data_IF_565436311965
#
_entry.id   IF_565436311965
#
_cell.length_a   1.000
_cell.length_b   1.000
_cell.length_c   1.000
_cell.angle_alpha   90.00
_cell.angle_beta   90.00
_cell.angle_gamma   90.00
#
_symmetry.space_group_name_H-M   'P 1'
#
loop_
_entity.id
_entity.type
_entity.pdbx_description
1 polymer ?
#
# COMPACT_ATOMS: atom_id res chain seq x y z
N UNK A 1 -4.18 4.46 2.41
CA UNK A 1 -3.20 3.58 1.94
C UNK A 1 -1.89 4.26 2.76
N UNK A 2 -1.38 3.42 3.67
CA UNK A 2 -0.03 3.52 4.16
C UNK A 2 1.32 3.48 3.40
N UNK A 3 1.05 3.48 2.17
CA UNK A 3 2.07 3.54 1.85
C UNK A 3 3.55 4.57 1.79
N UNK A 4 3.54 5.86 2.49
CA UNK A 4 3.79 6.68 2.80
C UNK A 4 4.41 6.26 4.32
N UNK A 5 3.93 5.36 4.81
CA UNK A 5 4.59 4.54 6.13
C UNK A 5 5.67 3.49 5.77
N UNK A 6 5.30 2.99 4.39
CA UNK A 6 5.88 1.78 4.11
C UNK A 6 7.48 2.01 3.31
N UNK A 7 7.45 3.67 2.89
CA UNK A 7 8.54 4.17 2.28
C UNK A 7 9.31 4.84 3.63
N UNK A 8 8.83 5.91 4.38
CA UNK A 8 9.86 6.05 5.57
C UNK A 8 10.07 5.27 6.64
N UNK A 9 9.79 4.32 6.84
CA UNK A 9 10.21 3.69 7.90
C UNK A 9 11.39 2.91 7.60
N UNK A 10 11.72 2.15 6.33
CA UNK A 10 12.92 1.61 6.17
C UNK A 10 13.85 2.51 5.52
N UNK A 11 13.55 3.93 5.24
CA UNK A 11 14.79 5.03 4.90
C UNK A 11 15.06 5.37 6.18
N UNK A 12 14.18 5.92 7.40
CA UNK A 12 14.68 6.07 8.47
C UNK A 12 15.52 4.78 8.83
N UNK A 13 15.10 3.47 9.10
CA UNK A 13 16.05 2.67 9.69
C UNK A 13 17.86 2.36 8.65
N UNK A 14 17.50 2.61 7.27
CA UNK A 14 18.50 2.65 6.44
C UNK A 14 19.17 4.56 6.92
N UNK A 15 18.82 5.25 8.04
CA UNK A 15 20.05 6.34 8.90
C UNK A 15 19.37 7.76 8.22
N UNK A 16 18.45 7.74 7.25
CA UNK A 16 18.22 9.16 7.11
C UNK A 16 17.17 9.95 8.09
N UNK A 17 17.54 11.32 8.04
CA UNK A 17 16.50 12.34 9.25
C UNK A 17 15.18 12.10 9.37
N UNK A 18 14.85 12.06 10.71
CA UNK A 18 13.27 11.70 10.40
C UNK A 18 12.15 12.47 9.45
N UNK A 19 12.43 13.80 9.69
CA UNK A 19 12.11 14.90 8.64
C UNK A 19 12.28 14.60 7.19
N UNK A 20 13.27 14.23 6.59
CA UNK A 20 13.53 13.81 5.13
C UNK A 20 12.91 12.96 4.41
N UNK A 21 13.00 11.45 5.57
CA UNK A 21 12.08 10.46 5.06
C UNK A 21 11.02 10.42 5.20
N UNK A 22 10.08 11.19 5.99
CA UNK A 22 9.09 11.74 5.90
C UNK A 22 8.17 12.72 4.39
N UNK A 23 8.88 13.70 4.32
CA UNK A 23 9.18 14.51 3.32
C UNK A 23 9.27 13.66 1.96
N UNK A 24 9.87 12.62 1.77
CA UNK A 24 9.99 11.88 0.67
C UNK A 24 8.75 10.78 0.69
N UNK A 25 8.46 9.81 1.72
CA UNK A 25 6.92 9.86 2.10
C UNK A 25 6.27 9.97 2.05
N UNK A 26 5.70 11.62 1.77
CA UNK A 26 4.91 12.74 1.83
C UNK A 26 4.66 12.90 -0.13
N UNK A 27 6.02 12.91 -0.68
CA UNK A 27 6.05 13.31 -1.84
C UNK A 27 5.62 11.84 -2.78
N UNK A 28 5.77 11.02 -2.77
CA UNK A 28 5.50 9.60 -3.05
C UNK A 28 3.85 9.50 -2.72
N UNK A 29 3.11 9.80 -2.32
CA UNK A 29 1.95 10.06 -1.41
C UNK A 29 1.27 11.31 -2.30
N UNK A 30 1.80 12.43 -2.88
CA UNK A 30 1.31 13.39 -3.67
C UNK A 30 1.10 12.68 -5.16
N UNK A 31 1.76 11.32 -5.86
CA UNK A 31 1.51 10.97 -6.84
C UNK A 31 -0.01 10.16 -6.86
N UNK A 32 -0.89 9.97 -6.01
CA UNK A 32 -2.59 9.69 -6.03
C UNK A 32 -3.41 10.26 -6.30
N UNK A 33 -3.16 11.89 -5.51
CA UNK A 33 -4.06 13.07 -5.65
C UNK A 33 -3.89 12.99 -7.05
N UNK A 34 -2.81 13.06 -7.85
CA UNK A 34 -2.60 13.28 -9.26
C UNK A 34 -3.00 12.21 -10.18
N UNK A 35 -2.74 10.84 -9.99
CA UNK A 35 -3.65 10.25 -11.02
C UNK A 35 -5.05 10.35 -10.37
N UNK A 36 -5.80 10.42 -9.27
CA UNK A 36 -7.14 10.42 -9.12
C UNK A 36 -7.41 11.92 -9.75
N UNK A 37 -7.33 13.26 -9.65
CA UNK A 37 -7.22 14.24 -11.02
C UNK A 37 -7.28 13.66 -12.66
N UNK A 38 -6.48 13.34 -12.55
CA UNK A 38 -7.02 12.29 -13.87
C UNK A 38 -7.75 11.62 -14.47
N UNK A 39 -7.95 10.33 -13.44
CA UNK A 39 -8.93 9.62 -13.82
C UNK A 39 -10.44 10.16 -13.36
N UNK A 40 -10.75 11.27 -12.71
CA UNK A 40 -11.71 11.79 -12.50
C UNK A 40 -11.94 12.56 -13.90
N UNK A 41 -10.98 13.19 -14.49
CA UNK A 41 -10.72 14.17 -15.84
C UNK A 41 -11.34 13.23 -17.40
N UNK A 42 -10.74 12.04 -17.08
CA UNK A 42 -10.86 10.99 -18.03
C UNK A 42 -12.68 9.87 -17.46
N UNK A 43 -12.97 10.19 -16.72
CA UNK A 43 -14.02 9.33 -16.06
C UNK A 43 -14.98 8.83 -17.11
N UNK A 44 -15.59 9.50 -18.06
CA UNK A 44 -16.20 9.12 -18.77
C UNK A 44 -16.05 8.14 -19.82
N UNK A 45 -14.92 7.86 -20.50
CA UNK A 45 -13.77 7.21 -20.74
C UNK A 45 -13.24 6.03 -20.01
N UNK A 46 -12.92 5.95 -18.77
CA UNK A 46 -12.17 4.73 -17.94
C UNK A 46 -13.74 4.29 -17.30
N UNK A 47 -15.00 4.69 -17.33
CA UNK A 47 -15.95 4.00 -16.31
C UNK A 47 -16.39 2.73 -16.85
N UNK A 48 -16.37 2.40 -18.32
CA UNK A 48 -16.23 0.81 -18.38
C UNK A 48 -15.15 0.00 -18.72
N UNK A 49 -13.59 0.79 -18.73
CA UNK A 49 -12.61 -0.22 -18.45
C UNK A 49 -12.13 -0.43 -16.71
N UNK A 50 -13.09 -0.01 -16.12
CA UNK A 50 -12.59 0.48 -14.64
C UNK A 50 -12.39 -1.29 -13.89
N UNK A 51 -13.29 -2.03 -14.54
CA UNK A 51 -13.10 -3.61 -14.03
C UNK A 51 -11.59 -3.68 -14.36
N UNK A 52 -11.58 -4.03 -16.02
CA UNK A 52 -9.95 -4.42 -16.06
C UNK A 52 -8.88 -3.54 -15.26
N UNK A 53 -9.06 -2.58 -14.98
CA UNK A 53 -8.05 -1.60 -14.33
C UNK A 53 -7.87 -2.20 -12.95
N UNK A 54 -8.67 -2.30 -12.06
CA UNK A 54 -8.85 -2.54 -10.93
C UNK A 54 -8.52 -4.00 -11.18
N UNK A 55 -8.93 -5.10 -11.59
CA UNK A 55 -8.34 -6.33 -12.00
C UNK A 55 -7.11 -6.17 -12.14
N UNK A 56 -6.22 -6.05 -13.02
CA UNK A 56 -4.58 -5.14 -12.89
C UNK A 56 -4.54 -4.84 -12.08
N UNK A 57 -4.80 -4.11 -10.60
CA UNK A 57 -4.51 -3.05 -9.55
C UNK A 57 -4.43 -3.95 -8.38
N UNK A 58 -5.09 -4.94 -8.61
CA UNK A 58 -5.44 -5.89 -7.47
C UNK A 58 -4.33 -7.19 -7.84
N UNK A 59 -4.40 -7.56 -8.99
CA UNK A 59 -3.22 -8.69 -9.54
C UNK A 59 -1.87 -7.77 -9.27
N UNK A 60 -1.16 -6.21 -9.62
CA UNK A 60 -0.02 -5.99 -9.19
C UNK A 60 0.23 -6.20 -8.05
N UNK A 61 -1.06 -5.68 -7.00
CA UNK A 61 -0.74 -5.91 -5.19
C UNK A 61 -0.61 -6.88 -4.66
N UNK A 62 -0.97 -8.47 -5.30
CA UNK A 62 -1.16 -9.39 -4.93
C UNK A 62 0.37 -10.08 -5.22
N UNK A 63 1.20 -9.52 -6.14
CA UNK A 63 2.41 -9.69 -6.29
C UNK A 63 3.28 -9.42 -5.68
N UNK A 64 3.32 -8.15 -5.42
CA UNK A 64 3.81 -7.67 -4.42
C UNK A 64 3.57 -8.18 -2.79
N UNK A 65 2.73 -8.29 -2.48
CA UNK A 65 2.37 -8.68 -1.42
C UNK A 65 3.34 -10.58 -1.26
N UNK A 66 3.03 -11.01 -1.95
CA UNK A 66 3.60 -12.44 -1.99
C UNK A 66 5.39 -12.55 -1.98
N UNK A 67 5.74 -11.64 -3.36
CA UNK A 67 7.02 -11.95 -3.71
C UNK A 67 8.03 -10.85 -2.67
N UNK A 68 7.61 -9.62 -2.24
CA UNK A 68 8.19 -8.55 -1.24
C UNK A 68 7.76 -8.97 0.15
N UNK A 69 6.77 -8.74 0.66
CA UNK A 69 5.71 -8.68 1.83
C UNK A 69 6.06 -10.14 2.68
N UNK A 70 5.63 -10.72 2.50
CA UNK A 70 5.58 -12.14 3.20
C UNK A 70 7.08 -13.01 3.02
N UNK A 71 8.10 -12.81 2.61
CA UNK A 71 9.67 -12.66 2.58
C UNK A 71 10.23 -12.23 3.56
N UNK A 72 9.63 -10.81 3.33
CA UNK A 72 10.21 -9.70 4.54
C UNK A 72 9.65 -10.39 6.18
N UNK A 73 8.34 -9.87 6.20
CA UNK A 73 7.61 -10.67 7.13
C UNK A 73 8.41 -12.01 7.81
N UNK A 74 8.69 -13.12 6.80
CA UNK A 74 9.53 -14.37 7.45
C UNK A 74 10.51 -14.26 7.70
N UNK A 75 11.23 -13.53 7.78
CA UNK A 75 13.22 -13.22 7.41
C UNK A 75 13.82 -12.60 8.37
N UNK A 76 13.04 -12.33 9.61
CA UNK A 76 13.33 -12.23 10.58
C UNK A 76 13.49 -13.22 12.22
N UNK A 77 14.12 -12.73 12.72
CA UNK A 77 14.13 -13.56 14.38
C UNK A 77 12.81 -13.88 14.90
N UNK A 78 12.02 -12.79 14.49
CA UNK A 78 10.73 -13.62 15.44
C UNK A 78 9.48 -13.40 14.17
N UNK A 79 9.32 -13.94 13.42
CA UNK A 79 8.70 -14.21 12.30
C UNK A 79 6.98 -14.54 13.03
N UNK A 80 6.93 -15.29 14.09
CA UNK A 80 5.65 -15.18 14.59
C UNK A 80 4.83 -13.79 14.53
N UNK A 81 5.49 -12.85 15.55
CA UNK A 81 4.74 -11.42 15.10
C UNK A 81 4.42 -10.85 14.11
N UNK A 82 5.21 -10.95 12.94
CA UNK A 82 4.58 -10.40 11.79
C UNK A 82 3.41 -11.03 11.27
N UNK A 83 3.76 -12.13 11.52
CA UNK A 83 2.09 -13.02 10.93
C UNK A 83 1.11 -12.97 11.62
N UNK A 84 1.43 -12.47 12.95
CA UNK A 84 0.05 -12.29 14.27
C UNK A 84 -0.27 -10.60 13.71
N UNK A 85 0.30 -9.73 13.16
CA UNK A 85 -0.03 -8.54 12.80
C UNK A 85 -0.06 -8.55 11.74
N UNK A 86 0.03 -9.05 10.71
CA UNK A 86 -0.74 -9.45 9.34
C UNK A 86 -2.06 -9.77 9.47
N UNK A 87 -2.36 -10.73 10.18
CA UNK A 87 -3.36 -11.46 10.81
C UNK A 87 -4.35 -10.50 11.00
N UNK A 88 -3.79 -9.79 12.08
CA UNK A 88 -4.79 -8.43 13.08
C UNK A 88 -5.36 -7.96 11.78
N UNK A 89 -4.25 -7.40 11.05
CA UNK A 89 -4.64 -5.95 9.99
C UNK A 89 -5.40 -6.47 8.48
N UNK A 90 -5.49 -7.83 8.14
CA UNK A 90 -6.16 -8.16 7.64
C UNK A 90 -7.81 -8.16 8.20
N UNK A 91 -7.71 -9.02 9.26
CA UNK A 91 -8.84 -8.89 9.88
C UNK A 91 -9.44 -7.69 10.38
N UNK A 92 -8.66 -6.52 10.61
CA UNK A 92 -9.59 -5.07 10.77
C UNK A 92 -10.24 -4.61 9.21
N UNK A 93 -9.21 -4.79 8.30
CA UNK A 93 -9.31 -4.88 6.42
C UNK A 93 -10.86 -5.69 6.82
N UNK A 94 -10.63 -6.43 6.32
CA UNK A 94 -12.26 -7.26 5.78
C UNK A 94 -13.13 -6.32 7.27
N UNK A 95 -13.39 -6.42 8.46
CA UNK A 95 -14.12 -5.30 9.31
C UNK A 95 -14.53 -4.67 8.50
N UNK A 96 -13.54 -3.53 8.28
CA UNK A 96 -13.84 -2.61 7.88
C UNK A 96 -14.38 -2.45 6.13
N UNK A 97 -14.10 -3.21 5.37
CA UNK A 97 -15.19 -3.46 4.12
C UNK A 97 -16.23 -3.77 4.25
N UNK A 98 -16.53 -5.11 5.06
CA UNK A 98 -17.69 -5.39 5.48
C UNK A 98 -18.69 -4.28 6.50
N UNK A 99 -18.16 -3.15 7.09
CA UNK A 99 -18.88 -2.17 8.04
C UNK A 99 -19.18 -1.11 6.56
N UNK A 100 -18.09 -0.78 5.73
CA UNK A 100 -17.84 0.68 4.81
C UNK A 100 -18.61 0.43 3.35
N UNK A 101 -18.83 -1.50 2.57
CA UNK A 101 -19.30 -1.25 1.97
C UNK A 101 -19.18 -0.96 0.55
#
# INVERSE_FOLDING_TARGET
>A
FPEGAIISMPLHAQGQSKSKAFLLGMGSGAVEPVGALLTILAAGLLVPAMPYLLSFAAGAMLYVVVEELIPEMSSGEHSNIGVLMFSFGFTVMMALDVALG
#
